data_IF_091129788822
#
_entry.id   IF_091129788822
#
_cell.length_a   1.000
_cell.length_b   1.000
_cell.length_c   1.000
_cell.angle_alpha   90.00
_cell.angle_beta   90.00
_cell.angle_gamma   90.00
#
_symmetry.space_group_name_H-M   'P 1'
#
loop_
_entity.id
_entity.type
_entity.pdbx_description
1 polymer ?
#
# COMPACT_ATOMS: atom_id res chain seq x y z
N UNK A 1 -19.82 -6.74 19.89
CA UNK A 1 -18.94 -6.52 20.49
C UNK A 1 -18.50 -8.17 21.01
N UNK A 2 -18.07 -8.96 20.01
CA UNK A 2 -18.12 -10.39 19.92
C UNK A 2 -16.44 -10.81 20.82
N UNK A 3 -16.77 -11.83 21.61
CA UNK A 3 -15.88 -12.05 22.65
C UNK A 3 -14.60 -13.31 22.00
N UNK A 4 -13.88 -13.10 21.63
CA UNK A 4 -12.67 -14.09 20.91
C UNK A 4 -11.97 -14.27 22.38
N UNK A 5 -12.28 -14.67 23.45
CA UNK A 5 -11.79 -15.13 24.54
C UNK A 5 -11.98 -16.91 24.66
N UNK A 6 -12.67 -17.41 23.44
CA UNK A 6 -12.26 -18.90 23.60
C UNK A 6 -10.89 -19.95 23.10
N UNK A 7 -10.43 -20.05 24.27
CA UNK A 7 -8.64 -20.19 24.40
C UNK A 7 -9.08 -21.49 24.68
N UNK A 8 -9.57 -22.36 24.42
CA UNK A 8 -9.42 -24.00 24.26
C UNK A 8 -10.08 -25.00 22.53
N UNK A 9 -9.42 -24.95 21.56
CA UNK A 9 -10.03 -25.79 20.72
C UNK A 9 -8.57 -26.27 20.06
N UNK A 10 -8.23 -27.53 19.26
CA UNK A 10 -6.86 -27.61 18.90
C UNK A 10 -6.18 -27.26 18.45
N UNK A 11 -4.40 -27.03 18.76
CA UNK A 11 -3.85 -26.33 18.29
C UNK A 11 -3.49 -26.44 16.57
N UNK A 12 -4.05 -27.81 16.21
CA UNK A 12 -4.06 -28.23 14.34
C UNK A 12 -4.98 -27.57 13.91
N UNK A 13 -5.91 -26.63 14.54
CA UNK A 13 -7.03 -26.30 14.20
C UNK A 13 -6.85 -24.59 14.01
N UNK A 14 -6.12 -24.00 14.72
CA UNK A 14 -5.58 -22.58 15.19
C UNK A 14 -4.41 -22.64 13.55
N UNK A 15 -3.43 -23.38 13.36
CA UNK A 15 -2.40 -23.53 12.74
C UNK A 15 -3.15 -23.43 11.09
N UNK A 16 -3.82 -24.43 11.08
CA UNK A 16 -4.80 -24.71 9.45
C UNK A 16 -5.25 -23.08 9.15
N UNK A 17 -6.08 -22.33 9.81
CA UNK A 17 -6.36 -21.02 9.89
C UNK A 17 -5.69 -20.11 9.65
N UNK A 18 -4.49 -19.90 10.18
CA UNK A 18 -3.12 -19.26 10.26
C UNK A 18 -2.64 -19.47 8.76
N UNK A 19 -2.56 -20.72 8.13
CA UNK A 19 -2.22 -21.01 7.29
C UNK A 19 -2.81 -20.20 6.15
N UNK A 20 -4.03 -20.56 6.26
CA UNK A 20 -5.27 -19.65 5.28
C UNK A 20 -5.36 -18.89 5.72
N UNK A 21 -5.17 -17.74 6.87
CA UNK A 21 -4.62 -16.59 6.45
C UNK A 21 -3.79 -15.71 5.96
N UNK A 22 -2.75 -16.22 5.99
CA UNK A 22 -1.64 -16.05 5.19
C UNK A 22 -1.48 -16.36 3.94
N UNK A 23 -1.82 -17.20 3.27
CA UNK A 23 -2.33 -17.46 1.92
C UNK A 23 -2.71 -16.00 1.70
N UNK A 24 -4.63 -15.96 1.75
CA UNK A 24 -5.23 -15.18 1.83
C UNK A 24 -4.40 -13.56 1.66
N UNK A 25 -3.86 -13.37 2.48
CA UNK A 25 -3.13 -12.21 3.30
C UNK A 25 -2.06 -11.84 2.33
N UNK A 26 -1.18 -13.47 1.71
CA UNK A 26 -0.44 -12.68 0.10
C UNK A 26 -0.91 -12.54 -0.93
N UNK A 27 -2.28 -13.00 -1.23
CA UNK A 27 -2.91 -12.76 -2.19
C UNK A 27 -3.98 -11.34 -2.49
N UNK A 28 -3.42 -10.24 -1.21
CA UNK A 28 -3.85 -9.38 -1.31
C UNK A 28 -5.27 -8.96 -0.67
N UNK A 29 -5.65 -9.87 0.35
CA UNK A 29 -6.90 -9.77 0.89
C UNK A 29 -6.39 -8.97 1.69
N UNK A 30 -7.61 -7.41 2.16
CA UNK A 30 -7.40 -6.50 2.83
C UNK A 30 -7.73 -7.02 4.15
N UNK A 31 -8.25 -7.87 4.74
CA UNK A 31 -9.51 -8.30 5.39
C UNK A 31 -8.46 -9.15 6.26
N UNK A 32 -7.85 -10.30 5.58
CA UNK A 32 -6.77 -11.23 6.22
C UNK A 32 -5.67 -11.14 6.24
N UNK A 33 -4.56 -9.68 5.93
CA UNK A 33 -4.04 -8.66 6.37
C UNK A 33 -4.23 -8.17 7.57
N UNK A 34 -5.26 -7.34 8.00
CA UNK A 34 -5.57 -6.88 9.44
C UNK A 34 -5.84 -8.03 9.84
N UNK A 35 -6.41 -9.31 9.89
CA UNK A 35 -6.61 -10.26 10.61
C UNK A 35 -4.91 -10.94 11.13
N UNK A 36 -3.77 -11.16 10.54
CA UNK A 36 -2.46 -11.58 10.94
C UNK A 36 -2.01 -10.26 11.59
N UNK A 37 -2.29 -9.17 11.32
CA UNK A 37 -1.89 -7.76 11.91
C UNK A 37 -2.13 -7.62 13.14
N UNK A 38 -3.38 -7.90 13.96
CA UNK A 38 -3.86 -8.25 14.83
C UNK A 38 -3.50 -9.12 15.76
N UNK A 39 -3.64 -10.39 15.19
CA UNK A 39 -3.13 -11.87 15.71
C UNK A 39 -1.35 -11.55 16.28
N UNK A 40 -0.81 -11.20 15.31
CA UNK A 40 0.78 -10.79 15.84
C UNK A 40 0.58 -9.65 16.83
N UNK A 41 -0.18 -8.77 16.23
CA UNK A 41 0.04 -7.63 17.96
C UNK A 41 -0.50 -8.54 19.09
N UNK A 42 -1.42 -9.22 19.18
CA UNK A 42 -1.25 -9.97 20.03
C UNK A 42 -0.95 -10.68 20.90
N UNK A 43 -0.16 -11.37 20.11
CA UNK A 43 1.12 -12.61 20.72
C UNK A 43 2.35 -12.00 21.27
N UNK A 44 2.32 -10.38 20.30
CA UNK A 44 3.33 -9.63 21.06
C UNK A 44 3.19 -8.75 22.33
N UNK A 45 1.38 -8.63 22.45
CA UNK A 45 1.41 -7.87 23.73
C UNK A 45 1.50 -8.90 24.95
N UNK A 46 1.01 -10.34 24.50
CA UNK A 46 1.18 -11.61 25.63
C UNK A 46 2.70 -11.85 26.02
N UNK A 47 3.99 -11.39 25.35
CA UNK A 47 4.89 -11.32 25.15
C UNK A 47 5.45 -12.64 24.56
N UNK A 48 4.65 -13.05 23.88
CA UNK A 48 5.34 -14.41 22.96
C UNK A 48 6.33 -13.84 21.86
N UNK A 49 7.21 -14.64 21.77
CA UNK A 49 7.78 -14.18 20.71
C UNK A 49 8.06 -12.51 20.35
N UNK A 50 8.26 -11.81 21.25
CA UNK A 50 7.57 -10.12 21.19
C UNK A 50 7.94 -9.70 20.13
N UNK A 51 9.26 -9.57 19.93
CA UNK A 51 10.10 -9.04 19.06
C UNK A 51 9.45 -9.01 17.53
N UNK A 52 9.78 -10.25 16.83
CA UNK A 52 9.09 -11.18 15.97
C UNK A 52 7.84 -10.74 15.48
N UNK A 53 6.83 -10.64 16.59
CA UNK A 53 5.47 -10.71 16.39
C UNK A 53 5.32 -9.78 16.42
N UNK A 54 6.19 -8.13 16.72
CA UNK A 54 5.96 -6.76 16.76
C UNK A 54 5.99 -6.47 15.39
N UNK A 55 7.66 -6.85 14.46
CA UNK A 55 7.73 -6.49 13.21
C UNK A 55 6.40 -7.14 12.30
N UNK A 56 6.38 -8.17 12.56
CA UNK A 56 5.27 -8.86 11.72
C UNK A 56 3.83 -8.08 11.86
N UNK A 57 3.39 -7.95 13.16
CA UNK A 57 2.05 -7.49 13.12
C UNK A 57 2.27 -6.00 12.14
N UNK A 58 2.71 -5.19 12.57
CA UNK A 58 3.57 -3.87 11.88
C UNK A 58 3.24 -3.78 10.23
N UNK A 59 4.26 -5.07 10.05
CA UNK A 59 4.22 -5.31 8.26
C UNK A 59 3.16 -5.77 7.55
N UNK A 60 2.17 -6.33 8.43
CA UNK A 60 0.85 -6.92 7.90
C UNK A 60 -0.45 -5.68 8.02
N UNK A 61 -0.53 -4.85 8.69
CA UNK A 61 -0.94 -3.55 9.24
C UNK A 61 -0.78 -2.42 8.50
N UNK A 62 0.61 -2.39 7.78
CA UNK A 62 0.68 -1.27 6.51
C UNK A 62 0.50 -2.17 5.55
N UNK A 63 0.29 -3.42 5.19
CA UNK A 63 -0.45 -3.82 4.15
C UNK A 63 -1.65 -3.73 4.39
N UNK A 64 -2.73 -3.57 5.04
CA UNK A 64 -3.92 -3.55 5.23
C UNK A 64 -4.60 -1.25 4.84
N UNK A 65 -3.73 -0.97 5.76
CA UNK A 65 -3.68 0.28 6.14
C UNK A 65 -3.34 0.73 4.36
N UNK A 66 -2.47 0.38 3.56
CA UNK A 66 -2.13 0.74 2.30
C UNK A 66 -3.56 0.84 1.70
N UNK A 67 -4.26 -0.27 1.39
CA UNK A 67 -5.56 -0.44 1.07
C UNK A 67 -6.19 0.83 1.32
N UNK A 68 -6.04 1.47 2.02
CA UNK A 68 -7.32 2.10 3.14
C UNK A 68 -7.76 1.74 4.60
N UNK A 69 -7.62 0.74 4.82
CA UNK A 69 -8.03 -0.28 5.92
C UNK A 69 -8.18 1.07 7.37
N UNK A 70 -9.51 1.07 7.70
CA UNK A 70 -9.28 2.41 8.80
C UNK A 70 -8.89 1.76 10.55
N UNK A 71 -9.30 0.27 10.15
CA UNK A 71 -8.95 -0.14 11.46
C UNK A 71 -7.49 -0.28 11.48
N UNK A 72 -7.07 -1.36 10.43
CA UNK A 72 -5.40 -0.98 10.61
C UNK A 72 -4.43 0.13 10.68
N UNK A 73 -5.25 1.08 10.18
CA UNK A 73 -4.36 2.42 10.81
C UNK A 73 -4.51 2.93 11.62
N UNK A 74 -5.73 2.78 12.63
CA UNK A 74 -5.65 2.83 14.08
C UNK A 74 -5.12 2.00 14.76
N UNK A 75 -4.78 0.29 14.63
CA UNK A 75 -4.16 -0.48 14.92
C UNK A 75 -2.18 0.14 15.43
N UNK A 76 -1.97 0.98 13.82
CA UNK A 76 -0.64 1.23 13.57
C UNK A 76 -0.55 2.71 14.31
N UNK A 77 -1.35 3.25 14.96
CA UNK A 77 -1.51 4.28 16.00
C UNK A 77 -1.01 4.43 17.04
N UNK A 78 -1.71 2.63 17.43
CA UNK A 78 -1.50 2.38 18.69
C UNK A 78 -0.25 1.78 18.73
N UNK A 79 0.35 1.04 17.75
CA UNK A 79 1.81 1.03 17.60
C UNK A 79 2.95 1.59 17.51
N UNK A 80 2.65 2.74 17.01
CA UNK A 80 3.65 4.21 16.89
C UNK A 80 3.69 4.61 18.91
N UNK A 81 2.20 4.92 19.47
CA UNK A 81 1.89 5.09 20.92
C UNK A 81 2.91 4.67 21.93
N UNK A 82 2.88 3.13 21.67
CA UNK A 82 3.67 1.95 22.62
C UNK A 82 4.92 1.56 22.31
N UNK A 83 5.70 2.27 21.37
CA UNK A 83 6.58 1.94 20.37
C UNK A 83 7.04 0.39 20.25
N UNK A 84 5.77 -0.34 19.15
CA UNK A 84 5.89 -1.33 19.39
C UNK A 84 6.38 -1.86 17.75
N UNK A 85 7.09 -2.58 17.52
CA UNK A 85 7.53 -3.10 16.48
C UNK A 85 7.59 -1.75 14.70
N UNK A 86 7.80 -0.41 15.46
CA UNK A 86 8.41 0.57 14.48
C UNK A 86 9.68 1.33 14.78
N UNK A 87 10.59 0.67 13.56
CA UNK A 87 11.92 0.89 13.37
C UNK A 87 11.99 1.74 12.41
N UNK A 88 13.29 1.85 12.17
CA UNK A 88 13.58 3.22 10.95
C UNK A 88 13.13 2.95 9.52
N UNK A 89 13.66 1.46 9.37
CA UNK A 89 12.87 0.82 8.03
C UNK A 89 11.57 1.05 7.95
N UNK A 90 10.77 0.71 8.51
CA UNK A 90 9.50 0.80 8.42
C UNK A 90 8.41 2.42 8.74
N UNK A 91 9.04 3.25 9.57
CA UNK A 91 8.91 4.53 9.91
C UNK A 91 8.16 5.61 9.48
N UNK A 92 8.79 5.44 8.15
CA UNK A 92 8.56 6.51 6.86
C UNK A 92 6.65 6.06 6.14
N UNK A 93 7.10 4.63 6.08
CA UNK A 93 5.94 4.47 6.01
C UNK A 93 4.75 4.15 6.82
N UNK A 94 4.58 4.00 7.90
CA UNK A 94 3.94 4.37 9.49
C UNK A 94 3.46 5.24 9.26
N UNK A 95 4.57 6.30 8.98
CA UNK A 95 4.02 7.83 9.12
C UNK A 95 2.83 7.88 7.95
N UNK A 96 3.20 7.79 6.64
CA UNK A 96 2.62 7.91 5.34
C UNK A 96 1.22 7.22 5.90
N UNK A 97 1.13 6.17 6.17
CA UNK A 97 -0.13 5.77 6.41
C UNK A 97 -1.37 6.38 7.35
N UNK A 98 -0.26 7.07 8.58
CA UNK A 98 -1.01 7.72 9.59
C UNK A 98 -1.88 9.08 9.01
N UNK A 99 -0.89 9.73 8.40
CA UNK A 99 -1.12 10.90 7.88
C UNK A 99 -2.14 11.26 6.36
N UNK A 100 -2.31 10.09 5.60
CA UNK A 100 -3.23 9.66 4.35
C UNK A 100 -4.20 9.35 4.18
N UNK A 101 -5.12 10.20 3.90
CA UNK A 101 -6.37 9.67 4.10
C UNK A 101 -7.03 8.18 3.83
N UNK A 102 -8.21 7.55 4.34
CA UNK A 102 -8.15 6.55 3.66
C UNK A 102 -8.65 6.73 2.23
N UNK A 103 -9.42 7.81 1.81
CA UNK A 103 -9.74 7.78 0.40
C UNK A 103 -8.80 7.93 0.02
N UNK A 104 -7.44 8.79 -0.02
CA UNK A 104 -6.18 8.55 -0.83
C UNK A 104 -5.37 7.62 -0.86
N UNK A 105 -5.49 6.63 0.09
CA UNK A 105 -4.83 5.21 0.22
C UNK A 105 -5.73 4.59 -0.94
N UNK A 106 -6.95 4.16 -0.68
CA UNK A 106 -8.19 3.74 -1.74
C UNK A 106 -7.63 3.60 -3.09
N UNK A 107 -7.42 5.15 -3.28
CA UNK A 107 -7.58 5.70 -4.82
C UNK A 107 -5.99 5.11 -5.13
N UNK A 108 -4.75 5.21 -4.19
CA UNK A 108 -3.36 4.71 -4.46
C UNK A 108 -3.19 3.70 -4.48
N UNK A 109 -4.01 3.04 -3.91
CA UNK A 109 -3.71 1.17 -4.05
C UNK A 109 -4.40 0.53 -5.27
N UNK A 110 -5.74 1.41 -5.68
CA UNK A 110 -6.25 1.34 -6.82
C UNK A 110 -5.76 1.51 -8.20
N UNK A 111 -4.81 2.24 -8.03
CA UNK A 111 -4.27 2.97 -9.40
C UNK A 111 -3.12 1.98 -9.66
N UNK A 112 -2.28 1.42 -7.94
CA UNK A 112 -1.22 0.70 -7.90
C UNK A 112 -1.45 -0.85 -9.02
N UNK A 113 -2.95 -1.66 -8.31
CA UNK A 113 -3.40 -2.44 -8.81
C UNK A 113 -3.88 -2.41 -10.27
N UNK A 114 -4.30 -1.21 -11.17
CA UNK A 114 -4.38 -0.93 -12.25
C UNK A 114 -2.88 -0.64 -13.28
N UNK A 115 -1.71 -0.15 -12.47
CA UNK A 115 -0.97 -0.26 -13.06
C UNK A 115 -0.19 -1.76 -13.69
N UNK A 116 -0.05 -2.64 -12.47
CA UNK A 116 0.13 -3.76 -13.02
C UNK A 116 -0.58 -4.90 -13.12
N UNK A 117 -2.08 -4.19 -13.83
CA UNK A 117 -2.78 -5.18 -14.48
C UNK A 117 -2.62 -4.52 -16.13
N UNK A 118 -1.98 -3.58 -16.34
CA UNK A 118 -1.84 -2.80 -17.59
C UNK A 118 -0.26 -3.58 -18.40
N UNK A 119 1.03 -3.53 -17.00
CA UNK A 119 2.00 -3.72 -17.10
C UNK A 119 2.18 -5.47 -17.04
N UNK A 120 1.65 -5.81 -18.01
CA UNK A 120 1.55 -7.60 -18.52
C UNK A 120 3.07 -8.17 -18.28
N UNK A 121 3.98 -7.08 -18.72
CA UNK A 121 5.04 -8.06 -19.18
C UNK A 121 6.37 -7.86 -17.58
N UNK A 122 5.81 -6.97 -16.78
CA UNK A 122 6.24 -6.97 -15.56
C UNK A 122 7.74 -6.46 -15.24
N UNK A 123 7.99 -4.81 -16.47
CA UNK A 123 9.23 -5.06 -16.68
C UNK A 123 9.53 -3.48 -15.52
N UNK A 124 8.52 -3.40 -14.40
CA UNK A 124 8.13 -2.07 -13.41
C UNK A 124 8.42 -0.94 -14.33
N UNK A 125 8.04 -0.90 -15.54
CA UNK A 125 7.81 0.28 -16.61
C UNK A 125 6.50 0.39 -17.78
N UNK A 126 6.58 1.31 -18.33
CA UNK A 126 5.85 1.03 -19.30
C UNK A 126 6.32 2.37 -20.39
N UNK A 127 6.62 2.20 -21.91
CA UNK A 127 6.20 2.45 -22.69
C UNK A 127 5.11 3.45 -22.82
N UNK A 128 5.19 4.87 -24.11
CA UNK A 128 4.02 5.29 -24.04
C UNK A 128 3.06 5.05 -24.80
N UNK A 129 3.47 4.21 -25.55
CA UNK A 129 3.21 3.15 -26.94
C UNK A 129 2.25 1.53 -26.41
N UNK A 130 3.39 1.41 -25.11
CA UNK A 130 2.49 -0.08 -24.50
C UNK A 130 1.99 0.57 -23.58
N UNK A 131 1.50 1.95 -23.08
CA UNK A 131 0.85 2.04 -22.01
C UNK A 131 -0.70 2.14 -22.99
N UNK A 132 -0.29 3.03 -23.96
CA UNK A 132 -1.68 3.53 -24.71
C UNK A 132 -2.54 2.21 -25.37
N UNK A 133 -1.85 1.51 -25.63
CA UNK A 133 -2.30 0.32 -26.27
C UNK A 133 -3.08 -0.80 -24.94
N UNK A 134 -2.62 -0.82 -23.69
CA UNK A 134 -3.08 -1.69 -22.43
C UNK A 134 -4.31 -0.50 -21.99
N UNK A 135 -4.13 0.75 -22.50
CA UNK A 135 -5.34 1.04 -21.43
C UNK A 135 -7.16 1.65 -22.86
N UNK A 136 -6.39 1.48 -24.15
CA UNK A 136 -7.26 1.11 -24.99
C UNK A 136 -7.71 -0.15 -24.88
N UNK A 137 -7.56 -1.47 -25.03
CA UNK A 137 -7.90 -2.36 -24.42
C UNK A 137 -8.63 -2.81 -23.36
N UNK A 138 -7.77 -2.40 -22.42
CA UNK A 138 -9.18 -2.47 -21.32
C UNK A 138 -10.21 -1.86 -21.11
N UNK A 139 -10.39 -0.08 -22.34
CA UNK A 139 -11.68 0.78 -21.41
C UNK A 139 -12.13 0.54 -23.14
N UNK A 140 -12.34 -0.72 -23.60
CA UNK A 140 -13.18 -0.86 -24.57
C UNK A 140 -15.32 -0.40 -24.06
N UNK A 141 -15.61 0.46 -24.27
CA UNK A 141 -16.76 1.27 -24.56
C UNK A 141 -16.61 2.09 -23.41
N UNK A 142 -16.41 2.78 -22.67
CA UNK A 142 -15.86 3.18 -21.41
C UNK A 142 -14.47 4.59 -21.99
N UNK A 143 -15.64 5.48 -22.65
CA UNK A 143 -14.98 6.57 -23.16
C UNK A 143 -14.51 7.78 -22.46
N UNK A 144 -14.78 7.91 -21.15
CA UNK A 144 -14.67 9.05 -20.01
C UNK A 144 -13.33 8.27 -19.44
N UNK A 145 -13.62 7.61 -19.06
CA UNK A 145 -12.53 6.77 -18.16
C UNK A 145 -11.27 6.40 -19.01
N UNK A 146 -11.16 6.22 -20.51
CA UNK A 146 -10.48 6.22 -21.32
C UNK A 146 -9.37 7.39 -21.52
N UNK A 147 -10.23 8.32 -21.37
CA UNK A 147 -9.93 10.05 -21.44
C UNK A 147 -9.28 10.02 -20.03
N UNK A 148 -9.73 9.88 -19.06
CA UNK A 148 -8.68 10.40 -18.08
C UNK A 148 -7.52 9.81 -17.59
N UNK A 149 -7.01 8.48 -18.04
CA UNK A 149 -6.36 7.50 -17.76
C UNK A 149 -5.21 8.50 -18.99
N UNK A 150 -5.31 8.03 -20.38
CA UNK A 150 -4.44 8.50 -21.35
C UNK A 150 -4.43 10.35 -21.17
N UNK A 151 -5.02 10.88 -20.46
CA UNK A 151 -4.21 11.87 -19.74
C UNK A 151 -3.94 12.02 -18.35
N UNK A 152 -3.71 10.53 -17.73
CA UNK A 152 -2.73 10.96 -17.38
C UNK A 152 -1.63 10.13 -17.68
N UNK A 153 -1.15 9.51 -18.23
CA UNK A 153 0.12 9.02 -19.23
C UNK A 153 0.38 9.65 -19.75
N UNK A 154 -0.20 10.74 -20.58
CA UNK A 154 0.52 11.91 -21.70
C UNK A 154 1.13 12.93 -21.04
N UNK A 155 1.00 13.08 -18.94
CA UNK A 155 1.75 13.73 -18.22
C UNK A 155 3.03 13.42 -17.61
N UNK A 156 3.23 12.21 -17.78
CA UNK A 156 4.05 11.56 -16.64
C UNK A 156 5.76 11.48 -17.91
N UNK A 157 5.44 11.32 -19.38
CA UNK A 157 6.72 11.31 -20.30
C UNK A 157 6.99 10.44 -21.57
N UNK A 158 8.34 9.58 -21.60
CA UNK A 158 8.31 8.43 -22.44
C UNK A 158 8.27 7.40 -21.89
N UNK A 159 8.35 7.81 -20.49
CA UNK A 159 8.36 5.90 -19.53
C UNK A 159 7.42 6.20 -18.41
N UNK A 160 6.82 5.65 -18.43
CA UNK A 160 5.54 5.35 -17.24
C UNK A 160 5.85 4.39 -16.43
N UNK A 161 6.76 4.97 -14.58
CA UNK A 161 6.78 4.23 -13.71
C UNK A 161 5.42 3.62 -12.92
N UNK A 162 5.48 2.99 -12.17
CA UNK A 162 4.25 2.87 -11.42
C UNK A 162 4.03 3.91 -10.40
N UNK A 163 5.17 4.53 -10.36
CA UNK A 163 5.07 5.68 -9.12
C UNK A 163 4.42 6.58 -9.45
N UNK A 164 5.08 7.31 -10.71
CA UNK A 164 4.47 8.32 -11.57
C UNK A 164 2.90 8.27 -11.80
N UNK A 165 2.49 7.09 -11.89
CA UNK A 165 1.46 6.86 -12.31
C UNK A 165 0.65 6.77 -11.08
N UNK A 166 0.53 6.12 -10.05
CA UNK A 166 0.21 6.52 -8.94
C UNK A 166 -0.16 7.96 -8.72
N UNK A 167 0.82 8.28 -8.33
CA UNK A 167 0.96 10.07 -8.63
C UNK A 167 0.25 10.65 -9.11
N UNK A 168 0.18 10.66 -10.58
CA UNK A 168 -0.54 11.66 -11.00
C UNK A 168 -1.79 11.11 -11.26
N UNK A 169 -2.09 9.50 -11.17
CA UNK A 169 -3.60 9.25 -11.52
C UNK A 169 -4.43 9.38 -10.44
N UNK A 170 -3.72 9.59 -9.05
CA UNK A 170 -4.42 9.72 -7.55
C UNK A 170 -4.88 11.41 -7.19
N UNK A 171 -3.55 12.21 -7.91
CA UNK A 171 -3.74 13.86 -7.54
C UNK A 171 -4.95 13.99 -8.68
N UNK A 172 -5.20 13.43 -9.82
CA UNK A 172 -6.37 13.70 -11.16
C UNK A 172 -7.86 12.98 -10.40
N UNK A 173 -7.34 12.22 -9.07
CA UNK A 173 -9.10 12.01 -8.61
C UNK A 173 -9.13 12.14 -7.47
N UNK A 174 -8.16 12.50 -6.32
CA UNK A 174 -8.91 13.30 -5.14
C UNK A 174 -8.54 14.87 -5.16
N UNK A 175 -7.35 15.22 -6.00
CA UNK A 175 -7.20 16.88 -6.18
C UNK A 175 -5.67 17.19 -5.25
N UNK A 176 -5.88 16.46 -4.02
CA UNK A 176 -4.65 16.26 -2.86
C UNK A 176 -3.76 15.43 -3.38
N UNK A 177 -2.60 15.57 -2.46
CA UNK A 177 -1.53 14.35 -2.58
C UNK A 177 -0.42 14.77 -1.42
N UNK A 178 -0.60 13.04 -0.23
CA UNK A 178 0.75 13.11 0.38
C UNK A 178 1.82 12.45 -0.30
N UNK A 179 3.02 12.89 -0.12
CA UNK A 179 3.92 11.94 -0.69
C UNK A 179 4.55 10.84 0.31
N UNK A 180 4.92 9.49 -0.26
CA UNK A 180 5.78 8.78 0.61
C UNK A 180 7.10 9.25 0.66
N UNK A 181 8.08 8.60 1.92
CA UNK A 181 9.61 8.78 1.46
C UNK A 181 10.19 8.85 0.16
N UNK A 182 9.82 7.46 -0.07
CA UNK A 182 10.42 7.05 -2.03
C UNK A 182 9.95 8.38 -2.79
N UNK A 183 8.22 8.97 -2.65
CA UNK A 183 8.36 10.32 -3.57
C UNK A 183 9.25 11.49 -3.53
N UNK A 184 9.22 11.48 -1.63
CA UNK A 184 9.78 13.12 -1.43
C UNK A 184 11.14 13.09 -1.74
N UNK A 185 12.02 11.89 -2.01
CA UNK A 185 13.69 11.45 -2.35
C UNK A 185 14.04 11.64 -3.81
N UNK A 186 13.02 10.99 -4.70
CA UNK A 186 12.80 11.33 -5.87
C UNK A 186 12.45 12.64 -6.43
N UNK A 187 11.67 13.03 -5.81
CA UNK A 187 11.32 14.26 -6.01
C UNK A 187 12.87 15.73 -5.42
N UNK A 188 13.42 15.47 -4.04
CA UNK A 188 14.75 16.01 -3.97
C UNK A 188 15.90 15.85 -5.14
N UNK A 189 15.82 14.45 -5.44
CA UNK A 189 17.00 14.42 -6.65
C UNK A 189 16.86 14.75 -7.95
N UNK A 190 15.63 14.93 -8.30
CA UNK A 190 15.37 15.80 -9.56
C UNK A 190 15.34 17.02 -9.00
N UNK A 191 15.19 18.03 -7.95
CA UNK A 191 15.50 18.97 -8.17
C UNK A 191 16.98 19.71 -7.50
N UNK A 192 18.14 18.75 -7.45
CA UNK A 192 19.43 18.76 -7.32
C UNK A 192 20.20 18.29 -8.49
N UNK A 193 19.63 17.80 -9.17
CA UNK A 193 20.07 17.07 -10.97
C UNK A 193 19.67 18.76 -11.92
N UNK A 194 18.45 19.36 -10.87
CA UNK A 194 18.00 20.65 -12.02
C UNK A 194 18.76 21.97 -11.37
N UNK A 195 19.94 21.96 -10.79
CA UNK A 195 21.43 22.59 -10.02
C UNK A 195 20.72 23.74 -9.81
N UNK A 196 19.27 23.52 -8.73
CA UNK A 196 18.56 24.45 -8.09
C UNK A 196 19.55 24.98 -6.63
N UNK A 197 20.36 24.49 -6.48
CA UNK A 197 22.06 24.22 -5.30
C UNK A 197 22.88 24.77 -5.82
N UNK A 198 23.44 25.69 -6.33
CA UNK A 198 24.33 25.87 -6.36
C UNK A 198 24.64 27.64 -5.52
N UNK A 199 24.99 27.92 -4.65
CA UNK A 199 24.88 28.76 -3.81
C UNK A 199 26.28 28.23 -2.66
#
# INVERSE_FOLDING_TARGET
MDDFTEFTRSDLSKEKIIDLWTTEANNGSEKHQLLLGYHHLKLAELNIDADTNTEKAVTWLIAASKQGNVEATEKLRHCVQTNFGVNEQNKAVVTWCLNTSASEKKIRYAAKSLFYKINTAQKGFLSKDEYKEAINKLTAGHEKERKLLLAAGNKIGKVISENDFVKILSKKIHGTMTLTSAEMDETNAAYDSAGLFQK
#
